data_IF_970251719815
#
_entry.id   IF_970251719815
#
_cell.length_a   1.000
_cell.length_b   1.000
_cell.length_c   1.000
_cell.angle_alpha   90.00
_cell.angle_beta   90.00
_cell.angle_gamma   90.00
#
_symmetry.space_group_name_H-M   'P 1'
#
loop_
_entity.id
_entity.type
_entity.pdbx_description
1 polymer ?
#
# COMPACT_ATOMS: atom_id res chain seq x y z
N UNK A 1 -4.56 -28.16 39.88
CA UNK A 1 -4.42 -26.67 39.90
C UNK A 1 -5.19 -27.02 38.46
N UNK A 2 -6.11 -26.26 38.81
CA UNK A 2 -7.49 -26.47 37.29
C UNK A 2 -7.22 -25.28 36.18
N UNK A 3 -7.46 -26.32 35.05
CA UNK A 3 -7.54 -25.45 33.85
C UNK A 3 -8.08 -23.85 33.95
N UNK A 4 -8.83 -23.62 34.71
CA UNK A 4 -9.35 -22.05 34.98
C UNK A 4 -8.67 -21.12 35.34
N UNK A 5 -7.91 -21.76 36.34
CA UNK A 5 -6.56 -20.74 36.81
C UNK A 5 -5.86 -20.44 35.74
N UNK A 6 -5.26 -20.91 35.21
CA UNK A 6 -4.36 -20.46 33.64
C UNK A 6 -5.12 -19.55 32.94
N UNK A 7 -6.33 -19.39 32.53
CA UNK A 7 -7.43 -18.37 32.03
C UNK A 7 -6.56 -16.99 32.24
N UNK A 8 -6.34 -16.17 30.73
CA UNK A 8 -5.81 -14.70 30.77
C UNK A 8 -7.14 -14.07 31.29
N UNK A 9 -6.98 -13.48 32.39
CA UNK A 9 -7.69 -12.08 32.69
C UNK A 9 -8.14 -11.47 32.02
N UNK A 10 -9.62 -11.15 31.98
CA UNK A 10 -10.14 -10.21 30.71
C UNK A 10 -9.20 -8.90 30.70
N UNK A 11 -8.54 -8.25 31.99
CA UNK A 11 -7.18 -7.16 31.39
C UNK A 11 -6.47 -7.68 30.70
N UNK A 12 -5.81 -8.75 30.88
CA UNK A 12 -5.09 -9.52 29.64
C UNK A 12 -5.29 -9.38 28.10
N UNK A 13 -6.72 -9.64 27.97
CA UNK A 13 -7.26 -9.98 26.92
C UNK A 13 -7.69 -8.42 26.25
N UNK A 14 -7.50 -7.81 27.23
CA UNK A 14 -7.79 -5.89 26.20
C UNK A 14 -6.12 -5.35 25.96
N UNK A 15 -5.34 -5.30 26.68
CA UNK A 15 -4.03 -5.01 26.68
C UNK A 15 -3.66 -6.02 25.41
N UNK A 16 -4.18 -7.33 25.08
CA UNK A 16 -3.51 -7.95 23.66
C UNK A 16 -4.49 -7.58 22.35
N UNK A 17 -5.49 -7.26 22.71
CA UNK A 17 -6.33 -6.21 21.88
C UNK A 17 -5.57 -4.89 21.14
N UNK A 18 -5.48 -3.83 22.07
CA UNK A 18 -4.57 -2.97 22.23
C UNK A 18 -3.18 -2.93 21.12
N UNK A 19 -2.45 -4.21 21.99
CA UNK A 19 -1.21 -4.36 21.17
C UNK A 19 -1.17 -5.00 19.79
N UNK A 20 -2.09 -5.98 19.21
CA UNK A 20 -2.45 -6.30 17.95
C UNK A 20 -2.92 -5.06 16.97
N UNK A 21 -3.94 -4.19 17.35
CA UNK A 21 -4.14 -2.63 16.96
C UNK A 21 -2.78 -2.01 16.56
N UNK A 22 -2.16 -1.85 17.87
CA UNK A 22 -0.78 -1.03 17.19
C UNK A 22 0.24 -1.81 16.36
N UNK A 23 0.70 -2.85 16.49
CA UNK A 23 1.75 -3.95 15.77
C UNK A 23 0.49 -3.67 14.61
N UNK A 24 -0.62 -3.64 13.90
CA UNK A 24 -1.13 -3.18 12.72
C UNK A 24 -1.30 -2.11 12.22
N UNK A 25 -1.57 -1.03 12.80
CA UNK A 25 -0.86 0.00 12.69
C UNK A 25 0.41 0.47 11.99
N UNK A 26 1.71 0.35 12.98
CA UNK A 26 2.74 0.49 12.57
C UNK A 26 3.46 -0.06 11.66
N UNK A 27 2.20 -1.85 11.32
CA UNK A 27 2.85 -2.45 10.07
C UNK A 27 2.34 -1.60 8.76
N UNK A 28 1.04 -0.94 8.76
CA UNK A 28 0.76 -0.01 7.62
C UNK A 28 0.98 1.13 7.58
N UNK A 29 2.03 1.79 8.30
CA UNK A 29 2.59 3.09 8.70
C UNK A 29 4.01 2.76 7.41
N UNK A 30 4.68 2.00 7.86
CA UNK A 30 5.77 1.13 7.54
C UNK A 30 5.79 0.82 5.62
N UNK A 31 4.29 -0.04 5.40
CA UNK A 31 4.46 -0.44 3.77
C UNK A 31 3.37 0.62 3.24
N UNK A 32 2.97 1.41 3.64
CA UNK A 32 2.33 2.79 2.79
C UNK A 32 3.48 3.04 1.91
N UNK A 33 4.45 3.59 2.05
CA UNK A 33 5.44 4.43 1.57
C UNK A 33 5.88 3.25 0.15
N UNK A 34 6.47 1.78 0.06
CA UNK A 34 6.96 1.31 -0.56
C UNK A 34 5.74 0.62 -1.67
N UNK A 35 4.70 0.60 -1.18
CA UNK A 35 3.07 -0.02 -1.62
C UNK A 35 2.88 1.48 -2.37
N UNK A 36 2.56 3.05 -2.11
CA UNK A 36 3.23 3.70 -3.19
C UNK A 36 3.62 4.39 -4.18
N UNK A 37 4.52 3.92 -3.87
CA UNK A 37 6.10 4.08 -4.87
C UNK A 37 5.60 2.92 -5.91
N UNK A 38 5.48 1.63 -5.21
CA UNK A 38 4.98 0.81 -6.63
C UNK A 38 4.16 0.79 -7.10
N UNK A 39 2.96 1.35 -6.78
CA UNK A 39 1.28 1.58 -7.52
C UNK A 39 1.77 2.55 -8.59
N UNK A 40 2.79 3.51 -8.55
CA UNK A 40 3.01 4.56 -9.56
C UNK A 40 4.33 4.45 -10.44
N UNK A 41 4.90 2.99 -10.42
CA UNK A 41 5.65 2.34 -11.17
C UNK A 41 4.44 1.42 -12.04
N UNK A 42 3.80 0.88 -11.46
CA UNK A 42 2.69 0.14 -12.44
C UNK A 42 1.45 0.87 -13.06
N UNK A 43 1.37 1.98 -12.41
CA UNK A 43 0.09 2.30 -12.92
C UNK A 43 0.05 3.91 -12.72
N UNK A 44 1.02 4.51 -13.04
CA UNK A 44 1.49 6.22 -13.18
C UNK A 44 0.06 6.89 -13.29
N UNK A 45 -0.64 6.45 -14.11
CA UNK A 45 -2.25 6.78 -14.57
C UNK A 45 -3.09 6.86 -13.62
N UNK A 46 -3.51 6.19 -12.66
CA UNK A 46 -3.91 5.65 -11.37
C UNK A 46 -4.24 7.14 -10.53
N UNK A 47 -5.40 7.60 -10.19
CA UNK A 47 -5.83 8.69 -9.21
C UNK A 47 -5.03 8.47 -8.46
N UNK A 48 -5.03 9.30 -7.58
CA UNK A 48 -4.53 9.39 -6.02
C UNK A 48 -5.01 8.69 -4.99
N UNK A 49 -6.48 8.48 -5.42
CA UNK A 49 -7.42 7.67 -4.57
C UNK A 49 -6.96 6.12 -4.68
N UNK A 50 -7.17 5.63 -5.97
CA UNK A 50 -6.59 4.21 -6.24
C UNK A 50 -5.44 3.85 -5.74
N UNK A 51 -4.34 5.15 -6.17
CA UNK A 51 -2.87 4.78 -5.50
C UNK A 51 -3.06 4.46 -3.87
N UNK A 52 -4.14 4.96 -3.52
CA UNK A 52 -3.72 5.68 -1.85
C UNK A 52 -4.70 4.38 -1.15
N UNK A 53 -5.71 3.78 -1.99
CA UNK A 53 -6.26 2.57 -1.56
C UNK A 53 -5.35 0.98 -1.82
N UNK A 54 -4.61 1.59 -2.76
CA UNK A 54 -3.68 -0.19 -3.21
C UNK A 54 -2.50 -0.03 -2.51
N UNK A 55 -2.14 1.09 -1.99
CA UNK A 55 -0.52 1.22 -1.67
C UNK A 55 -0.75 0.38 -0.18
N UNK A 56 -1.24 0.33 0.37
CA UNK A 56 -1.03 -0.78 1.91
C UNK A 56 -1.16 -2.26 1.72
N UNK A 57 -1.85 -2.55 0.58
CA UNK A 57 -1.99 -4.11 0.18
C UNK A 57 -0.53 -4.23 -0.67
N UNK A 58 0.40 -3.53 -1.48
CA UNK A 58 1.63 -3.45 -2.06
C UNK A 58 2.38 -3.19 -1.61
N UNK A 59 2.58 -2.75 -0.66
CA UNK A 59 3.14 -2.42 1.09
C UNK A 59 3.26 -3.48 1.72
N UNK A 60 2.40 -4.34 2.29
CA UNK A 60 2.33 -5.14 2.62
C UNK A 60 3.12 -6.49 2.03
N UNK A 61 2.61 -6.56 0.50
CA UNK A 61 2.60 -8.10 -0.53
C UNK A 61 4.73 -7.52 -0.50
N UNK A 62 5.12 -6.39 -0.55
CA UNK A 62 6.58 -6.45 -0.98
C UNK A 62 7.07 -6.65 0.58
N UNK A 63 6.89 -6.26 1.90
CA UNK A 63 7.20 -6.52 2.74
C UNK A 63 6.94 -7.98 3.28
N UNK A 64 6.52 -8.75 2.91
CA UNK A 64 6.26 -9.99 3.15
C UNK A 64 6.94 -11.05 1.63
N UNK A 65 7.24 -10.72 0.67
CA UNK A 65 7.68 -10.97 -0.32
C UNK A 65 9.12 -10.93 -0.40
N UNK A 66 9.87 -9.78 0.34
CA UNK A 66 11.17 -9.42 0.84
C UNK A 66 11.69 -10.61 2.31
N UNK A 67 11.17 -10.20 3.14
CA UNK A 67 10.92 -11.54 4.35
C UNK A 67 10.82 -12.91 3.75
N UNK A 68 10.16 -13.03 2.83
CA UNK A 68 9.81 -14.22 2.48
C UNK A 68 10.98 -14.79 1.41
N UNK A 69 11.33 -14.38 0.55
CA UNK A 69 12.59 -14.48 -0.07
C UNK A 69 14.00 -14.76 0.82
N UNK A 70 14.11 -14.11 1.83
CA UNK A 70 15.34 -14.30 2.72
C UNK A 70 14.75 -15.12 3.78
N UNK A 71 13.83 -15.98 4.05
CA UNK A 71 13.74 -17.10 4.59
C UNK A 71 14.07 -18.44 4.04
N UNK A 72 13.28 -18.25 2.22
CA UNK A 72 13.55 -18.94 1.45
C UNK A 72 15.49 -19.44 1.61
N UNK A 73 16.10 -18.53 1.24
CA UNK A 73 17.09 -18.40 1.00
C UNK A 73 18.00 -19.26 2.12
N UNK A 74 17.71 -19.45 2.97
CA UNK A 74 18.17 -20.03 4.71
C UNK A 74 19.23 -18.38 5.31
N UNK A 75 19.17 -18.05 5.04
CA UNK A 75 19.92 -16.52 5.60
C UNK A 75 18.47 -16.12 6.29
N UNK A 76 17.55 -16.76 7.37
CA UNK A 76 17.04 -15.87 7.97
C UNK A 76 17.54 -15.41 9.31
N UNK A 77 17.74 -13.87 9.32
CA UNK A 77 18.03 -13.50 11.08
C UNK A 77 17.03 -12.01 10.96
N UNK A 78 16.75 -11.52 12.56
CA UNK A 78 16.34 -10.58 12.83
C UNK A 78 17.06 -9.46 12.27
N UNK A 79 18.40 -9.08 11.80
CA UNK A 79 19.10 -7.95 11.33
C UNK A 79 19.04 -7.98 9.83
N UNK A 80 19.07 -9.27 9.52
CA UNK A 80 18.78 -9.57 7.81
C UNK A 80 17.31 -8.82 7.42
N UNK A 81 16.37 -9.70 8.26
CA UNK A 81 14.51 -9.15 7.90
C UNK A 81 14.65 -7.71 7.75
N UNK A 82 15.07 -7.08 9.22
CA UNK A 82 15.06 -5.55 9.38
C UNK A 82 15.81 -4.61 8.62
N UNK A 83 16.90 -5.23 8.03
CA UNK A 83 17.92 -3.92 6.84
C UNK A 83 17.23 -4.62 5.64
N UNK A 84 16.52 -5.37 4.95
CA UNK A 84 15.71 -5.81 4.15
C UNK A 84 14.23 -4.56 3.96
N UNK A 85 13.80 -4.37 5.07
CA UNK A 85 12.96 -3.52 5.44
C UNK A 85 13.32 -2.31 5.13
N UNK A 86 14.36 -1.85 5.96
CA UNK A 86 14.93 -0.65 5.74
C UNK A 86 15.29 -0.35 4.37
N UNK A 87 15.85 -0.95 3.48
CA UNK A 87 16.13 -0.73 2.22
C UNK A 87 15.17 -0.87 1.37
N UNK A 88 13.94 -1.32 1.77
CA UNK A 88 12.65 -0.98 0.66
C UNK A 88 12.23 -0.17 0.94
N UNK A 89 12.13 0.85 2.30
CA UNK A 89 11.62 2.17 2.56
C UNK A 89 12.35 3.26 1.86
N UNK A 90 13.65 2.77 2.00
CA UNK A 90 14.81 3.96 1.59
C UNK A 90 15.05 3.94 0.18
N UNK A 91 14.85 2.61 -0.52
CA UNK A 91 14.66 2.59 -1.83
C UNK A 91 13.40 3.15 -2.67
N UNK A 92 11.88 2.98 -2.08
CA UNK A 92 10.79 3.81 -2.75
C UNK A 92 10.73 5.21 -2.45
N UNK A 93 11.53 5.86 -1.18
CA UNK A 93 11.88 7.41 -0.86
C UNK A 93 12.70 7.76 -2.05
N UNK A 94 13.71 6.82 -2.42
CA UNK A 94 14.76 7.37 -3.46
C UNK A 94 13.69 7.75 -4.72
N UNK A 95 12.85 6.33 -5.42
CA UNK A 95 12.16 6.27 -6.21
C UNK A 95 10.94 7.57 -6.38
N UNK A 96 10.61 8.25 -5.27
CA UNK A 96 9.72 8.39 -5.12
C UNK A 96 10.09 10.15 -5.19
N UNK A 97 11.38 10.30 -4.69
CA UNK A 97 11.90 11.53 -5.09
C UNK A 97 12.52 11.84 -5.89
N UNK A 98 13.23 10.81 -6.96
CA UNK A 98 13.19 10.80 -8.23
C UNK A 98 12.52 11.10 -9.61
N UNK A 99 11.47 12.42 -8.98
CA UNK A 99 10.61 13.32 -10.07
C UNK A 99 11.98 14.28 -10.74
N UNK A 100 11.69 13.85 -11.97
CA UNK A 100 11.79 14.92 -13.54
C UNK A 100 12.84 15.64 -13.58
N UNK A 101 13.91 15.10 -13.92
CA UNK A 101 14.96 15.76 -14.92
C UNK A 101 14.50 15.90 -16.19
N UNK A 102 14.08 17.12 -16.80
CA UNK A 102 13.27 16.77 -17.81
C UNK A 102 14.27 17.26 -19.20
N UNK A 103 15.42 16.59 -19.57
CA UNK A 103 16.46 16.22 -20.41
C UNK A 103 16.50 15.01 -21.32
N UNK A 104 15.72 14.35 -21.32
CA UNK A 104 15.35 12.92 -22.16
C UNK A 104 14.15 12.53 -22.37
N UNK A 105 13.62 12.49 -23.82
CA UNK A 105 12.46 12.36 -24.72
C UNK A 105 11.72 11.86 -24.00
N UNK A 106 10.57 12.32 -22.89
CA UNK A 106 9.32 11.41 -22.53
C UNK A 106 9.10 10.31 -23.42
N UNK A 107 8.71 9.28 -22.53
CA UNK A 107 8.23 8.01 -22.91
C UNK A 107 6.62 8.30 -23.41
N UNK A 108 6.35 7.23 -24.31
CA UNK A 108 4.48 7.43 -25.03
C UNK A 108 3.88 7.65 -23.19
N UNK A 109 4.23 7.13 -22.59
CA UNK A 109 3.68 6.65 -21.04
C UNK A 109 4.02 7.56 -20.35
N UNK A 110 4.91 8.09 -20.09
CA UNK A 110 5.32 9.68 -19.33
C UNK A 110 4.55 10.72 -20.05
N UNK A 111 4.31 11.17 -21.20
CA UNK A 111 3.78 12.04 -21.90
C UNK A 111 2.02 11.76 -21.78
N UNK A 112 1.39 10.44 -21.94
CA UNK A 112 0.04 10.54 -21.19
C UNK A 112 0.16 10.71 -19.23
N UNK A 113 0.77 10.23 -18.76
CA UNK A 113 0.60 11.10 -17.07
C UNK A 113 0.83 12.73 -16.91
N UNK A 114 1.48 13.28 -17.93
CA UNK A 114 2.21 14.54 -17.82
C UNK A 114 0.74 14.88 -18.55
N UNK A 115 0.04 14.21 -19.36
CA UNK A 115 -1.06 15.25 -20.18
C UNK A 115 -2.54 15.07 -19.11
N UNK A 116 -2.56 13.69 -18.52
CA UNK A 116 -3.27 13.65 -17.51
C UNK A 116 -3.64 14.31 -16.53
N UNK A 117 -2.44 14.86 -15.89
CA UNK A 117 -2.03 15.59 -14.77
C UNK A 117 -2.30 17.41 -15.59
N UNK A 118 -2.21 17.82 -16.61
CA UNK A 118 -2.86 19.00 -16.94
C UNK A 118 -1.62 19.54 -17.86
N UNK A 119 -0.44 18.95 -17.71
CA UNK A 119 1.18 19.52 -18.53
C UNK A 119 0.57 19.76 -19.99
N UNK A 120 0.46 20.47 -20.89
CA UNK A 120 0.66 20.63 -22.14
C UNK A 120 2.00 20.66 -22.72
N UNK A 121 1.35 19.24 -23.31
CA UNK A 121 2.94 18.70 -24.25
C UNK A 121 2.63 19.54 -25.47
N UNK A 122 3.67 20.19 -26.22
CA UNK A 122 4.12 20.79 -27.15
C UNK A 122 3.80 19.63 -28.46
N UNK A 123 3.33 18.19 -28.09
CA UNK A 123 3.47 17.26 -28.94
C UNK A 123 1.47 16.87 -29.82
N UNK A 124 1.46 17.17 -31.10
CA UNK A 124 0.07 16.79 -31.99
C UNK A 124 -0.23 15.54 -31.74
N UNK A 125 -0.25 14.75 -30.80
CA UNK A 125 -0.29 13.57 -30.51
C UNK A 125 -1.85 13.29 -30.15
N UNK A 126 -2.76 13.17 -31.56
CA UNK A 126 -3.78 13.01 -31.41
C UNK A 126 -4.00 11.50 -30.58
N UNK A 127 -4.03 10.52 -30.88
CA UNK A 127 -4.22 9.44 -30.25
C UNK A 127 -3.90 9.73 -28.47
N UNK A 128 -2.89 10.16 -28.16
CA UNK A 128 -2.50 10.20 -26.81
C UNK A 128 -3.98 11.34 -25.96
N UNK A 129 -4.41 12.06 -26.76
CA UNK A 129 -5.28 13.26 -26.29
C UNK A 129 -6.55 12.05 -26.26
N UNK A 130 -6.59 11.59 -27.40
CA UNK A 130 -8.06 10.33 -27.10
C UNK A 130 -8.53 9.85 -26.26
N UNK A 131 -6.97 8.74 -25.91
CA UNK A 131 -6.88 8.16 -24.52
C UNK A 131 -7.01 8.63 -22.88
N UNK A 132 -6.45 10.07 -23.51
CA UNK A 132 -6.52 11.03 -21.87
C UNK A 132 -8.17 11.28 -22.01
N UNK A 133 -8.65 11.66 -22.73
CA UNK A 133 -10.35 12.16 -22.92
C UNK A 133 -11.03 10.86 -22.09
N UNK A 134 -10.37 9.88 -22.71
CA UNK A 134 -11.37 8.03 -22.15
C UNK A 134 -11.01 8.22 -20.78
N UNK A 135 -9.95 8.22 -20.02
CA UNK A 135 -9.58 7.93 -18.70
C UNK A 135 -9.91 9.14 -17.64
N UNK A 136 -10.28 10.12 -18.63
CA UNK A 136 -11.19 11.16 -17.39
C UNK A 136 -12.68 11.02 -17.62
N UNK A 137 -12.65 10.29 -18.69
CA UNK A 137 -14.40 10.16 -18.96
C UNK A 137 -14.55 9.00 -17.69
N UNK A 138 -13.58 7.92 -17.51
CA UNK A 138 -13.92 7.04 -16.50
C UNK A 138 -13.62 7.41 -14.90
N UNK A 139 -12.16 8.18 -14.82
CA UNK A 139 -12.64 8.59 -13.66
C UNK A 139 -13.57 9.20 -13.02
N UNK A 140 -14.56 10.00 -14.06
CA UNK A 140 -15.80 11.03 -13.81
C UNK A 140 -17.01 10.28 -13.34
N UNK A 141 -17.42 8.70 -14.49
CA UNK A 141 -17.77 7.67 -14.27
C UNK A 141 -18.26 7.10 -13.48
N UNK A 142 -17.20 7.09 -12.56
CA UNK A 142 -16.90 6.08 -11.21
C UNK A 142 -17.65 6.36 -10.13
N UNK A 143 -19.03 5.20 -10.00
CA UNK A 143 -19.52 4.98 -8.72
C UNK A 143 -18.89 5.24 -7.60
N UNK A 144 -18.95 6.08 -6.78
CA UNK A 144 -18.14 6.11 -5.21
C UNK A 144 -18.82 4.95 -4.25
N UNK A 145 -19.75 4.18 -4.62
CA UNK A 145 -20.58 3.25 -3.88
C UNK A 145 -19.56 2.43 -3.27
N UNK A 146 -18.94 1.87 -4.61
CA UNK A 146 -17.99 0.46 -4.37
C UNK A 146 -16.76 0.78 -3.02
N UNK A 147 -16.05 2.24 -3.51
CA UNK A 147 -15.41 2.28 -2.08
C UNK A 147 -15.60 2.68 -0.81
N UNK A 148 -17.49 3.08 -0.51
CA UNK A 148 -17.97 2.85 0.97
C UNK A 148 -18.09 1.64 1.31
N UNK A 149 -18.61 0.85 -0.04
CA UNK A 149 -18.91 -0.58 0.80
C UNK A 149 -17.54 -1.21 1.01
N UNK A 150 -16.26 -0.66 0.48
CA UNK A 150 -14.93 -1.49 1.19
C UNK A 150 -14.47 -1.10 2.08
N UNK A 151 -14.76 0.49 2.55
CA UNK A 151 -14.39 1.08 3.92
C UNK A 151 -15.20 0.49 4.60
N UNK A 152 -16.48 -0.25 4.41
CA UNK A 152 -16.46 -0.68 5.63
C UNK A 152 -16.95 -2.10 5.86
N UNK A 153 -16.08 -2.43 4.78
CA UNK A 153 -15.49 -4.18 5.34
C UNK A 153 -14.12 -4.34 5.59
N UNK A 154 -13.78 -3.15 5.34
CA UNK A 154 -11.87 -3.18 5.97
C UNK A 154 -12.25 -2.86 7.42
N UNK A 155 -13.04 -1.66 7.81
CA UNK A 155 -12.75 -1.24 8.89
C UNK A 155 -13.90 -2.51 9.79
N UNK A 156 -14.47 -2.69 9.33
CA UNK A 156 -15.37 -4.03 10.21
C UNK A 156 -13.95 -4.96 10.47
N UNK A 157 -13.54 -5.44 10.14
CA UNK A 157 -12.25 -6.44 10.28
C UNK A 157 -11.06 -5.84 11.21
N UNK A 158 -10.60 -4.70 10.73
CA UNK A 158 -9.80 -4.21 11.56
C UNK A 158 -10.24 -3.85 13.07
N UNK A 159 -11.76 -3.88 13.30
CA UNK A 159 -12.41 -3.79 14.76
C UNK A 159 -12.37 -5.63 15.37
N UNK A 160 -12.06 -6.26 14.62
CA UNK A 160 -12.09 -7.67 14.69
C UNK A 160 -10.83 -8.20 16.39
N UNK A 161 -10.18 -7.33 16.52
CA UNK A 161 -9.31 -7.59 17.19
C UNK A 161 -9.50 -6.89 18.80
N UNK A 162 -10.52 -6.02 18.85
CA UNK A 162 -11.22 -5.28 20.21
C UNK A 162 -12.62 -6.09 20.48
N UNK A 163 -13.46 -6.90 19.48
CA UNK A 163 -14.43 -7.67 19.32
C UNK A 163 -14.26 -8.62 19.92
N UNK A 164 -13.13 -9.29 19.97
CA UNK A 164 -12.86 -10.92 20.22
C UNK A 164 -12.09 -11.21 21.34
N UNK A 165 -12.77 -11.45 22.56
CA UNK A 165 -12.25 -11.83 23.54
C UNK A 165 -11.71 -12.99 23.63
N UNK A 166 -11.69 -13.58 22.83
CA UNK A 166 -10.97 -15.29 22.36
C UNK A 166 -9.54 -15.39 22.10
N UNK A 167 -8.49 -15.64 23.05
CA UNK A 167 -7.30 -16.41 22.67
C UNK A 167 -7.54 -16.96 21.35
N UNK A 168 -6.81 -16.54 20.30
CA UNK A 168 -6.28 -17.21 18.85
C UNK A 168 -5.83 -18.17 19.36
N UNK A 169 -6.73 -19.49 19.56
CA UNK A 169 -6.34 -20.88 19.61
C UNK A 169 -5.78 -21.29 20.93
#
# INVERSE_FOLDING_TARGET
>A
MDIFDSWPKSQDLVVLGQSMLVAYCVLLAISITPGYALCKVLDGTADNLRKAMLSPALGLLLIYGTCGIILLSGLWTWELASAGILLLNTLAIAHLKRRVNVDMGLTKWQKLEAAMHGVILPSDDQEITDEVNTQQWFQSHRSNHNYIIGAILVISIAILPLIQELPFG
#
